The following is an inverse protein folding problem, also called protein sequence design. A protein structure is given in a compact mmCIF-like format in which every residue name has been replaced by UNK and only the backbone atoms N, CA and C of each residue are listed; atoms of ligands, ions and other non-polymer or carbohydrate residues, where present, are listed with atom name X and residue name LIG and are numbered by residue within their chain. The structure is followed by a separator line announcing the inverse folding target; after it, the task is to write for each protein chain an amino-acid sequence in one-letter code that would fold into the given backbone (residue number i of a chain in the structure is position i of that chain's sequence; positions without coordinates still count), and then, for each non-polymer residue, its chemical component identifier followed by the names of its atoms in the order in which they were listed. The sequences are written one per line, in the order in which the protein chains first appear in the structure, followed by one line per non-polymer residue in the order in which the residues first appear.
data_IF_597189884224
#
_entry.id   IF_597189884224
#
_cell.length_a   1.000
_cell.length_b   1.000
_cell.length_c   1.000
_cell.angle_alpha   90.00
_cell.angle_beta   90.00
_cell.angle_gamma   90.00
#
_symmetry.space_group_name_H-M   'P 1'
#
loop_
_entity.id
_entity.type
_entity.pdbx_description
1 polymer ?
#
# COMPACT_ATOMS: atom_id res chain seq x y z
N UNK A 1 26.31 -27.38 -8.72
CA UNK A 1 24.85 -27.27 -8.20
C UNK A 1 25.00 -25.62 -7.20
N UNK A 2 26.33 -24.91 -7.90
CA UNK A 2 26.08 -23.66 -6.97
C UNK A 2 25.53 -22.56 -7.55
N UNK A 3 25.81 -22.57 -9.10
CA UNK A 3 25.37 -21.66 -10.45
C UNK A 3 24.04 -21.97 -10.10
N UNK A 4 23.02 -22.85 -9.51
CA UNK A 4 21.21 -23.05 -9.45
C UNK A 4 20.70 -22.17 -8.87
N UNK A 5 21.53 -21.73 -7.72
CA UNK A 5 20.96 -20.78 -6.72
C UNK A 5 20.58 -19.77 -6.41
N UNK A 6 22.04 -18.98 -7.28
CA UNK A 6 21.81 -17.83 -7.76
C UNK A 6 20.82 -17.10 -8.67
N UNK A 7 20.90 -18.01 -10.18
CA UNK A 7 20.26 -18.51 -11.28
C UNK A 7 18.91 -18.48 -11.45
N UNK A 8 18.17 -17.59 -11.61
CA UNK A 8 16.61 -18.10 -11.88
C UNK A 8 16.71 -18.76 -13.45
N UNK A 9 15.85 -19.40 -13.51
CA UNK A 9 15.56 -20.51 -15.06
C UNK A 9 15.15 -19.14 -15.77
N UNK A 10 15.25 -18.84 -17.07
CA UNK A 10 14.79 -17.48 -17.74
C UNK A 10 13.53 -17.13 -17.74
N UNK A 11 12.78 -17.89 -17.83
CA UNK A 11 11.63 -17.94 -18.10
C UNK A 11 11.17 -17.25 -16.48
N UNK A 12 11.39 -17.44 -15.18
CA UNK A 12 11.24 -16.84 -14.34
C UNK A 12 11.64 -15.64 -14.10
N UNK A 13 12.89 -15.14 -14.37
CA UNK A 13 13.17 -13.99 -14.95
C UNK A 13 12.59 -12.83 -15.70
N UNK A 14 11.97 -13.27 -16.99
CA UNK A 14 10.94 -12.67 -17.69
C UNK A 14 9.43 -12.60 -16.56
N UNK A 15 9.20 -13.90 -15.76
CA UNK A 15 8.22 -13.62 -14.94
C UNK A 15 8.36 -12.75 -13.77
N UNK A 16 9.55 -12.34 -13.23
CA UNK A 16 9.77 -11.38 -11.96
C UNK A 16 9.80 -10.02 -13.04
N UNK A 17 10.46 -10.11 -13.71
CA UNK A 17 10.32 -8.68 -14.43
C UNK A 17 8.83 -8.21 -15.00
N UNK A 18 7.74 -9.36 -15.73
CA UNK A 18 6.26 -8.92 -16.12
C UNK A 18 5.70 -8.66 -14.38
N UNK A 19 6.04 -8.98 -13.49
CA UNK A 19 5.95 -8.27 -12.05
C UNK A 19 6.06 -7.44 -11.67
N UNK A 20 7.33 -6.80 -11.72
CA UNK A 20 7.70 -5.42 -11.84
C UNK A 20 7.35 -4.59 -12.51
N UNK A 21 7.25 -4.55 -13.78
CA UNK A 21 6.69 -3.76 -14.19
C UNK A 21 5.41 -3.43 -14.13
N UNK A 22 4.54 -4.64 -13.83
CA UNK A 22 3.16 -4.14 -13.62
C UNK A 22 2.88 -3.55 -12.91
N UNK A 23 3.58 -3.48 -11.27
CA UNK A 23 3.93 -3.08 -9.95
C UNK A 23 4.57 -1.55 -9.81
N UNK A 24 5.31 -0.87 -11.22
CA UNK A 24 5.70 0.17 -11.76
C UNK A 24 4.60 0.94 -12.64
N UNK A 25 3.69 0.05 -13.66
CA UNK A 25 2.15 0.25 -13.94
C UNK A 25 1.36 0.74 -12.92
N UNK A 26 0.96 -0.28 -12.14
CA UNK A 26 -0.32 0.94 -10.85
C UNK A 26 0.79 1.49 -10.18
N UNK A 27 1.37 2.43 -10.21
CA UNK A 27 1.71 3.67 -10.07
C UNK A 27 1.16 4.74 -10.72
N UNK A 28 1.02 4.43 -11.96
CA UNK A 28 0.23 5.65 -12.60
C UNK A 28 -1.30 5.09 -12.99
N UNK A 29 -1.83 4.28 -12.39
CA UNK A 29 -3.23 3.63 -12.47
C UNK A 29 -3.52 4.65 -11.17
N UNK A 30 -3.26 4.38 -10.12
CA UNK A 30 -3.49 4.90 -8.86
C UNK A 30 -3.13 6.34 -9.13
N UNK A 31 -2.05 7.25 -9.89
CA UNK A 31 -2.15 8.45 -9.77
C UNK A 31 -3.39 8.90 -11.21
N UNK A 32 -3.71 8.31 -11.41
CA UNK A 32 -4.96 8.23 -12.67
C UNK A 32 -6.48 9.26 -11.80
N UNK A 33 -6.61 7.56 -10.90
CA UNK A 33 -8.00 7.53 -9.99
C UNK A 33 -7.78 9.20 -9.06
N UNK A 34 -7.25 8.60 -8.35
CA UNK A 34 -6.39 9.97 -7.99
C UNK A 34 -6.57 11.24 -7.74
N UNK A 35 -5.89 11.14 -9.02
CA UNK A 35 -5.67 12.88 -9.75
C UNK A 35 -7.37 13.23 -9.93
N UNK A 36 -7.99 12.35 -10.73
CA UNK A 36 -9.29 12.83 -10.78
C UNK A 36 -10.08 12.94 -9.09
N UNK A 37 -10.34 12.45 -8.40
CA UNK A 37 -10.59 12.96 -7.23
C UNK A 37 -10.02 13.44 -6.73
N UNK A 38 -8.46 14.60 -6.40
CA UNK A 38 -7.88 15.44 -5.68
C UNK A 38 -8.33 16.90 -6.49
N UNK A 39 -9.17 16.63 -7.62
CA UNK A 39 -9.43 17.89 -8.42
C UNK A 39 -11.07 18.34 -7.64
N UNK A 40 -11.76 17.41 -6.89
CA UNK A 40 -12.95 17.31 -5.62
C UNK A 40 -12.16 17.98 -4.25
N UNK A 41 -11.37 17.33 -3.95
CA UNK A 41 -10.60 16.94 -2.54
C UNK A 41 -10.25 18.41 -2.40
N UNK A 42 -9.30 18.95 -3.05
CA UNK A 42 -7.91 20.15 -3.36
C UNK A 42 -8.38 21.86 -3.54
N UNK A 43 -9.90 21.44 -3.22
CA UNK A 43 -10.27 23.21 -3.48
C UNK A 43 -9.81 24.02 -2.48
N UNK A 44 -9.27 23.90 -1.56
CA UNK A 44 -8.84 25.04 -0.67
C UNK A 44 -7.82 24.97 -0.75
N UNK A 45 -6.97 25.30 0.32
CA UNK A 45 -5.68 25.68 0.25
C UNK A 45 -4.60 24.41 0.85
N UNK A 46 -3.72 24.37 -0.23
CA UNK A 46 -2.70 23.08 -0.60
C UNK A 46 -2.24 23.18 0.04
N UNK A 47 -2.28 22.25 1.31
CA UNK A 47 -1.12 21.69 2.43
C UNK A 47 -0.02 20.11 2.19
N UNK A 48 0.56 20.18 2.60
CA UNK A 48 1.60 18.80 2.78
C UNK A 48 0.69 17.80 2.98
N UNK A 49 -0.33 17.84 4.21
CA UNK A 49 -1.17 16.66 4.31
C UNK A 49 -2.57 16.58 2.92
N UNK A 50 -2.85 17.72 2.57
CA UNK A 50 -3.92 17.32 1.77
C UNK A 50 -3.45 16.80 0.43
N UNK A 51 -2.17 17.00 0.44
CA UNK A 51 -1.55 16.52 -0.77
C UNK A 51 -1.23 14.79 -0.25
N UNK A 52 -1.12 14.59 0.65
CA UNK A 52 -0.93 13.32 1.05
C UNK A 52 -2.28 12.22 1.30
N UNK A 53 -3.18 13.08 1.54
CA UNK A 53 -4.44 12.32 1.81
C UNK A 53 -5.31 12.07 0.23
N UNK A 54 -4.86 13.05 -0.65
CA UNK A 54 -4.80 12.71 -2.35
C UNK A 54 -4.38 11.79 -3.00
N UNK A 55 -3.05 11.68 -2.41
CA UNK A 55 -2.20 10.78 -3.56
C UNK A 55 -1.62 9.78 -2.46
N UNK A 56 -2.07 8.78 -1.16
CA UNK A 56 -1.48 8.24 -0.59
C UNK A 56 -1.19 6.63 -1.25
N UNK A 57 -1.80 6.03 -2.39
CA UNK A 57 -2.13 4.90 -2.84
C UNK A 57 -0.78 5.20 -3.91
N UNK A 58 -0.48 6.49 -4.55
CA UNK A 58 0.25 6.74 -5.19
C UNK A 58 1.96 6.62 -4.82
N UNK A 59 1.53 7.67 -3.52
CA UNK A 59 3.08 7.64 -2.55
C UNK A 59 3.16 6.48 -2.30
N UNK A 60 2.66 5.61 -1.57
CA UNK A 60 2.60 3.79 -1.24
C UNK A 60 3.57 3.12 -2.23
N UNK A 61 2.53 3.19 -3.16
CA UNK A 61 3.28 1.89 -3.99
C UNK A 61 4.17 2.50 -4.75
N UNK A 62 4.98 3.60 -4.98
CA UNK A 62 6.21 4.52 -5.81
C UNK A 62 7.03 4.16 -4.65
N UNK A 63 6.88 4.42 -3.22
CA UNK A 63 8.18 4.38 -2.44
C UNK A 63 8.09 2.41 -2.42
N UNK A 64 7.31 1.61 -2.01
CA UNK A 64 7.58 0.33 -2.39
C UNK A 64 8.09 -0.28 -3.58
N UNK A 65 7.75 -0.11 -4.60
CA UNK A 65 8.61 -0.21 -6.14
C UNK A 65 10.12 0.59 -6.01
N UNK A 66 10.13 1.71 -5.55
CA UNK A 66 11.75 2.08 -5.07
C UNK A 66 12.62 1.22 -4.20
N UNK A 67 11.36 1.21 -2.94
CA UNK A 67 12.24 -0.02 -2.11
C UNK A 67 12.61 -1.80 -3.05
N UNK A 68 11.98 -2.26 -3.37
CA UNK A 68 11.81 -2.97 -4.50
C UNK A 68 12.53 -3.24 -5.20
N UNK A 69 13.42 -2.18 -5.80
CA UNK A 69 14.18 -2.33 -6.52
C UNK A 69 15.59 -1.80 -6.22
N UNK A 70 15.54 -1.31 -5.31
CA UNK A 70 16.83 -1.00 -4.25
C UNK A 70 17.14 -2.26 -3.86
N UNK A 71 16.23 -3.21 -3.56
CA UNK A 71 16.99 -4.49 -2.98
C UNK A 71 17.61 -5.24 -3.53
N UNK A 72 16.44 -5.56 -4.81
CA UNK A 72 16.97 -6.50 -5.82
C UNK A 72 18.33 -5.64 -6.70
N UNK A 73 18.65 -4.43 -6.19
CA UNK A 73 20.11 -3.66 -6.92
C UNK A 73 20.98 -4.45 -5.64
N UNK A 74 21.24 -4.16 -4.70
CA UNK A 74 21.72 -4.30 -3.68
C UNK A 74 22.15 -6.25 -3.44
N UNK A 75 21.23 -7.13 -3.77
CA UNK A 75 21.35 -8.27 -3.43
C UNK A 75 21.68 -8.96 -4.87
N UNK A 76 21.52 -8.47 -6.21
CA UNK A 76 21.82 -9.26 -7.39
C UNK A 76 22.81 -8.41 -8.48
N UNK A 77 23.01 -6.96 -8.11
CA UNK A 77 23.24 -6.21 -9.15
C UNK A 77 24.86 -5.59 -8.50
N UNK A 78 25.39 -5.17 -7.29
CA UNK A 78 26.50 -4.96 -6.91
C UNK A 78 26.94 -5.59 -6.27
N UNK A 79 28.16 -5.40 -7.09
CA UNK A 79 29.03 -6.20 -6.54
C UNK A 79 30.34 -5.57 -5.13
N UNK A 80 30.53 -6.51 -4.68
CA UNK A 80 31.02 -6.13 -3.32
C UNK A 80 32.24 -4.83 -3.55
N UNK A 81 32.61 -4.81 -4.84
CA UNK A 81 34.11 -3.46 -5.41
C UNK A 81 33.39 -2.70 -5.46
N UNK A 82 31.92 -2.38 -5.91
CA UNK A 82 31.61 -0.90 -6.22
C UNK A 82 30.73 -0.70 -4.74
N UNK A 83 30.60 -1.26 -4.06
CA UNK A 83 30.03 -0.59 -2.69
C UNK A 83 30.89 0.58 -1.86
N UNK A 84 31.22 1.69 -2.76
CA UNK A 84 32.18 2.64 -1.72
C UNK A 84 30.98 3.09 -0.53
N UNK A 85 31.58 3.92 0.19
CA UNK A 85 30.84 4.59 1.18
C UNK A 85 30.14 5.69 1.02
N UNK A 86 30.46 6.42 0.06
CA UNK A 86 29.28 6.81 -0.94
C UNK A 86 28.18 6.36 -1.22
N UNK A 87 27.95 5.61 -1.87
CA UNK A 87 26.98 4.37 -2.35
C UNK A 87 26.31 3.83 -1.09
N UNK A 88 26.87 3.73 -0.33
CA UNK A 88 25.81 2.88 0.66
C UNK A 88 25.13 3.66 1.44
N UNK A 89 25.69 5.00 1.67
CA UNK A 89 25.41 6.51 2.36
C UNK A 89 23.97 6.78 1.87
N UNK A 90 23.76 6.51 0.22
CA UNK A 90 22.68 6.61 -0.71
C UNK A 90 21.80 6.11 -0.77
N UNK A 91 22.06 4.96 -0.30
CA UNK A 91 21.31 3.51 -0.44
C UNK A 91 20.43 3.76 0.83
N UNK A 92 21.34 4.00 2.27
CA UNK A 92 20.53 4.40 3.54
C UNK A 92 19.57 5.37 3.42
N UNK A 93 20.36 6.41 2.91
CA UNK A 93 18.88 7.85 2.71
C UNK A 93 17.48 8.02 2.08
N UNK A 94 17.69 6.82 1.41
CA UNK A 94 16.83 6.54 -0.21
C UNK A 94 15.87 5.03 0.50
N UNK A 95 16.45 4.71 1.37
CA UNK A 95 15.59 3.63 1.61
C UNK A 95 14.61 4.28 2.92
N UNK A 96 15.65 5.22 3.77
CA UNK A 96 15.02 6.01 4.86
C UNK A 96 14.10 7.13 4.51
N UNK A 97 13.99 7.55 3.30
CA UNK A 97 13.02 8.49 2.63
C UNK A 97 11.68 7.96 2.09
N UNK A 98 11.63 6.47 1.89
CA UNK A 98 10.96 5.54 1.05
C UNK A 98 10.01 5.06 2.49
N UNK A 99 10.74 4.60 3.48
CA UNK A 99 10.10 4.09 4.52
C UNK A 99 9.23 5.63 5.38
N UNK A 100 9.69 6.78 5.20
CA UNK A 100 9.13 7.65 5.23
C UNK A 100 7.77 8.31 4.98
N UNK A 101 7.69 7.37 3.41
CA UNK A 101 6.69 7.80 3.06
C UNK A 101 6.37 7.16 3.08
N UNK A 102 5.66 5.75 3.20
CA UNK A 102 5.06 4.57 3.65
C UNK A 102 4.59 5.04 4.92
N UNK A 103 4.99 5.67 6.01
CA UNK A 103 3.97 5.97 6.97
C UNK A 103 3.84 6.93 6.65
N UNK A 104 4.29 7.83 5.93
CA UNK A 104 3.50 9.18 5.23
C UNK A 104 1.73 8.74 4.44
N UNK A 105 1.86 7.60 3.73
CA UNK A 105 0.46 6.89 3.03
C UNK A 105 -0.29 6.47 4.00
N UNK A 106 0.12 5.77 5.15
CA UNK A 106 -0.54 5.33 6.16
C UNK A 106 -1.06 6.09 6.87
N UNK A 107 -0.80 7.13 7.05
CA UNK A 107 -1.41 8.86 7.60
C UNK A 107 -2.62 8.75 6.74
N UNK A 108 -2.58 9.11 5.54
CA UNK A 108 -3.57 9.35 4.70
C UNK A 108 -4.37 8.03 4.51
N UNK A 109 -4.58 7.16 4.83
CA UNK A 109 -5.32 5.91 4.53
C UNK A 109 -6.08 6.37 6.09
N UNK A 110 -5.61 6.40 6.99
CA UNK A 110 -6.18 6.82 8.24
C UNK A 110 -6.86 8.36 7.83
N UNK A 111 -6.60 9.34 7.26
CA UNK A 111 -7.45 10.64 7.47
C UNK A 111 -8.51 10.44 6.38
N UNK A 112 -8.28 9.39 5.44
CA UNK A 112 -9.75 9.14 4.30
C UNK A 112 -10.46 8.05 4.96
N UNK A 113 -9.92 7.55 6.41
CA UNK A 113 -11.08 6.53 6.97
C UNK A 113 -12.24 7.66 8.06
N UNK A 114 -11.14 8.72 8.34
CA UNK A 114 -12.07 9.66 9.10
C UNK A 114 -12.72 10.63 8.43
N UNK A 115 -12.61 10.79 7.61
CA UNK A 115 -13.32 11.57 6.09
C UNK A 115 -14.67 10.62 6.46
N UNK A 116 -14.57 9.62 6.34
CA UNK A 116 -15.91 8.36 6.51
C UNK A 116 -16.79 8.72 7.75
N UNK A 117 -16.21 8.90 8.72
CA UNK A 117 -16.96 9.10 10.00
C UNK A 117 -17.08 10.44 10.12
N UNK A 118 -17.15 11.15 9.61
CA UNK A 118 -17.25 13.13 9.83
C UNK A 118 -18.24 13.01 9.04
N UNK A 119 -19.82 12.32 8.92
CA UNK A 119 -20.80 12.27 8.25
C UNK A 119 -22.17 12.64 9.24
N UNK A 120 -23.15 13.44 8.31
CA UNK A 120 -24.42 13.47 9.03
C UNK A 120 -25.25 13.76 7.87
N UNK A 121 -26.68 12.78 8.36
CA UNK A 121 -27.60 12.52 8.12
C UNK A 121 -28.32 13.85 7.12
N UNK A 122 -28.77 13.94 5.93
CA UNK A 122 -29.70 14.76 5.16
C UNK A 122 -30.77 13.78 4.45
N UNK A 123 -31.75 15.15 4.41
CA UNK A 123 -32.72 15.00 3.53
C UNK A 123 -33.05 14.46 2.58
N UNK A 124 -33.36 13.80 1.69
CA UNK A 124 -33.36 13.32 0.04
C UNK A 124 -33.84 14.88 -0.40
N UNK A 125 -34.81 15.53 0.06
CA UNK A 125 -35.40 16.74 -0.29
C UNK A 125 -33.76 17.67 -0.83
N UNK A 126 -32.70 17.57 -0.03
CA UNK A 126 -31.95 18.83 0.01
C UNK A 126 -30.29 18.62 -1.50
N UNK A 127 -30.74 17.43 -1.78
CA UNK A 127 -30.07 16.78 -2.70
C UNK A 127 -29.14 18.06 -3.88
N UNK A 128 -30.83 18.46 -4.38
CA UNK A 128 -30.72 19.70 -5.33
C UNK A 128 -29.56 20.94 -4.58
N UNK A 129 -30.11 21.65 -3.93
CA UNK A 129 -29.57 22.35 -3.03
C UNK A 129 -27.64 22.28 -2.87
N UNK A 130 -27.37 21.07 -2.52
CA UNK A 130 -25.94 19.91 -2.39
C UNK A 130 -25.28 20.37 -3.51
N UNK A 131 -26.23 19.90 -4.43
CA UNK A 131 -25.53 19.59 -6.35
C UNK A 131 -25.02 20.90 -6.73
N UNK A 132 -26.27 22.04 -6.04
CA UNK A 132 -25.88 23.97 -6.74
C UNK A 132 -24.91 24.48 -5.97
N UNK A 133 -24.17 23.65 -4.63
CA UNK A 133 -23.22 23.98 -3.77
C UNK A 133 -22.13 23.48 -4.00
N UNK A 134 -22.03 22.62 -5.16
CA UNK A 134 -20.82 21.85 -5.99
C UNK A 134 -20.15 20.31 -5.25
N UNK A 135 -21.13 20.25 -4.55
CA UNK A 135 -21.21 18.86 -3.79
C UNK A 135 -20.95 17.85 -4.76
N UNK A 136 -19.87 16.67 -4.83
CA UNK A 136 -20.36 15.49 -5.33
C UNK A 136 -20.80 13.86 -4.94
N UNK A 137 -21.42 12.79 -5.66
CA UNK A 137 -21.66 12.23 -5.12
C UNK A 137 -20.05 10.98 -5.02
N UNK A 138 -20.02 10.67 -3.94
CA UNK A 138 -19.17 9.29 -3.58
C UNK A 138 -19.47 8.46 -3.92
N UNK A 139 -18.60 7.60 -4.90
CA UNK A 139 -19.03 6.29 -5.27
C UNK A 139 -18.06 4.89 -4.69
N UNK A 140 -16.90 5.63 -4.96
CA UNK A 140 -15.68 4.98 -4.32
C UNK A 140 -14.77 5.95 -3.08
N UNK A 141 -13.72 5.34 -2.56
CA UNK A 141 -12.66 6.02 -1.62
C UNK A 141 -12.23 7.17 -2.67
N UNK A 142 -12.05 7.10 -3.87
CA UNK A 142 -10.93 7.25 -4.56
C UNK A 142 -11.75 8.13 -6.01
N UNK A 143 -13.36 8.38 -5.92
CA UNK A 143 -13.93 8.27 -7.04
C UNK A 143 -14.92 8.87 -6.76
N UNK A 144 -15.35 10.13 -7.23
CA UNK A 144 -15.81 11.31 -6.75
C UNK A 144 -17.02 11.96 -8.26
N UNK A 145 -18.13 11.48 -8.59
CA UNK A 145 -18.86 11.48 -9.62
C UNK A 145 -19.96 13.00 -10.02
N UNK A 146 -20.17 13.92 -10.45
CA UNK A 146 -20.46 15.24 -10.47
C UNK A 146 -21.69 15.29 -9.89
N UNK A 147 -22.51 15.47 -9.11
CA UNK A 147 -23.95 15.71 -9.04
C UNK A 147 -24.38 17.09 -9.83
N UNK A 148 -25.40 16.55 -11.24
CA UNK A 148 -26.05 17.73 -11.74
C UNK A 148 -26.71 18.11 -11.18
N UNK A 149 -27.52 19.50 -11.21
CA UNK A 149 -28.34 20.26 -10.44
C UNK A 149 -29.44 19.98 -11.68
N UNK A 150 -29.57 19.74 -12.67
CA UNK A 150 -30.86 19.31 -13.51
C UNK A 150 -30.76 17.98 -13.48
N UNK A 151 -31.97 17.07 -13.42
CA UNK A 151 -32.50 16.10 -13.09
C UNK A 151 -32.07 15.29 -11.15
N UNK A 152 -31.72 16.63 -10.86
CA UNK A 152 -31.41 15.77 -9.35
C UNK A 152 -32.28 15.13 -8.32
N UNK A 153 -33.45 16.29 -8.41
CA UNK A 153 -35.11 15.95 -8.00
C UNK A 153 -35.00 14.16 -8.21
N UNK A 154 -35.21 13.72 -9.39
CA UNK A 154 -35.61 13.06 -10.52
C UNK A 154 -33.90 11.59 -10.37
N UNK A 155 -33.21 11.95 -9.92
CA UNK A 155 -32.37 11.01 -9.98
C UNK A 155 -32.41 9.59 -8.79
N UNK A 156 -31.77 8.66 -9.15
CA UNK A 156 -31.62 7.28 -8.60
C UNK A 156 -31.37 8.22 -7.19
N UNK A 157 -29.99 8.41 -6.70
CA UNK A 157 -29.71 8.96 -5.22
C UNK A 157 -31.09 9.65 -4.71
N UNK A 158 -31.89 10.96 -5.72
CA UNK A 158 -32.47 11.52 -5.20
C UNK A 158 -34.58 10.64 -4.97
N UNK A 159 -34.43 9.23 -5.22
CA UNK A 159 -35.05 8.01 -4.84
C UNK A 159 -34.62 7.20 -3.77
N UNK A 160 -33.26 7.02 -3.65
CA UNK A 160 -33.03 6.24 -2.55
C UNK A 160 -32.89 6.86 -1.26
N UNK A 161 -33.71 6.26 -0.18
CA UNK A 161 -33.39 6.00 1.46
C UNK A 161 -32.95 7.49 2.48
N UNK A 162 -32.03 7.06 2.71
CA UNK A 162 -31.03 8.47 3.82
C UNK A 162 -30.04 8.52 3.02
N UNK A 163 -29.73 9.78 3.02
CA UNK A 163 -28.09 10.35 2.44
C UNK A 163 -27.59 10.40 3.93
N UNK A 164 -26.12 10.11 3.68
CA UNK A 164 -25.30 10.82 4.74
C UNK A 164 -24.27 11.93 3.87
N UNK A 165 -23.74 13.03 4.50
CA UNK A 165 -23.51 14.16 3.78
C UNK A 165 -21.97 14.33 4.83
N UNK A 166 -21.17 14.55 3.76
CA UNK A 166 -19.40 15.34 4.20
C UNK A 166 -19.37 16.80 4.22
N UNK A 167 -19.73 17.76 4.83
CA UNK A 167 -19.65 18.88 4.65
C UNK A 167 -18.22 19.40 4.49
N UNK A 168 -17.18 18.92 4.99
CA UNK A 168 -15.56 19.45 4.76
C UNK A 168 -15.56 19.01 3.38
N UNK A 169 -15.29 18.14 3.36
CA UNK A 169 -15.22 18.00 1.66
C UNK A 169 -16.10 17.65 0.78
N UNK A 170 -17.16 18.10 0.68
CA UNK A 170 -18.17 18.41 -0.19
C UNK A 170 -18.78 17.07 -0.83
N UNK A 171 -19.05 16.15 -0.02
CA UNK A 171 -19.41 14.32 -0.97
C UNK A 171 -20.83 14.08 -0.35
N UNK A 172 -21.51 13.62 -1.21
CA UNK A 172 -22.94 12.85 -0.09
C UNK A 172 -22.92 11.79 -1.07
N UNK A 173 -23.19 10.42 0.09
CA UNK A 173 -23.55 9.09 -0.56
C UNK A 173 -24.59 8.16 0.13
N UNK A 174 -25.16 7.19 -0.15
CA UNK A 174 -26.75 6.65 0.12
C UNK A 174 -26.27 5.99 1.79
N UNK A 175 -26.68 5.89 2.80
CA UNK A 175 -26.61 5.04 4.14
C UNK A 175 -26.18 3.81 3.56
N UNK A 176 -26.22 3.22 2.77
CA UNK A 176 -25.61 1.74 2.41
C UNK A 176 -24.56 1.68 2.09
N UNK A 177 -23.81 2.20 0.61
CA UNK A 177 -23.02 2.36 0.24
C UNK A 177 -22.02 3.29 1.57
N UNK A 178 -22.13 4.05 2.03
CA UNK A 178 -21.33 4.37 3.28
C UNK A 178 -21.13 3.59 3.98
N UNK A 179 -21.83 2.34 4.48
CA UNK A 179 -21.84 1.43 4.97
C UNK A 179 -20.35 0.31 4.64
N UNK A 180 -20.80 0.54 3.27
CA UNK A 180 -19.68 -0.33 2.61
C UNK A 180 -18.21 0.23 2.26
N UNK A 181 -18.19 1.64 1.93
CA UNK A 181 -17.59 2.59 1.53
C UNK A 181 -16.28 2.31 3.26
N UNK A 182 -16.74 2.92 4.53
CA UNK A 182 -16.41 2.72 5.59
C UNK A 182 -15.73 1.17 5.41
N UNK A 183 -16.10 0.06 5.17
CA UNK A 183 -15.61 -1.28 5.47
C UNK A 183 -14.07 -1.09 4.36
N UNK A 184 -14.25 -0.99 3.07
CA UNK A 184 -13.37 -0.28 2.25
C UNK A 184 -11.86 0.40 2.60
N UNK A 185 -12.92 1.51 3.88
CA UNK A 185 -10.93 2.39 3.71
C UNK A 185 -10.32 1.49 5.73
N UNK A 186 -11.08 1.04 6.56
CA UNK A 186 -10.82 -0.05 7.21
C UNK A 186 -9.57 -0.83 6.88
N UNK A 187 -10.14 -1.85 5.29
CA UNK A 187 -9.40 -2.71 4.75
C UNK A 187 -7.85 -2.00 4.76
N UNK A 188 -8.37 -0.87 3.79
CA UNK A 188 -7.23 0.14 3.47
C UNK A 188 -6.02 0.04 4.63
N UNK A 189 -6.49 0.56 5.99
CA UNK A 189 -5.74 1.08 6.63
C UNK A 189 -5.30 -0.16 7.63
N UNK A 190 -6.18 -1.22 7.47
CA UNK A 190 -5.31 -2.58 8.06
C UNK A 190 -4.35 -3.46 7.09
N UNK A 191 -4.94 -2.93 5.56
CA UNK A 191 -3.29 -3.86 4.60
C UNK A 191 -2.04 -3.00 5.10
N UNK A 192 -2.01 -1.83 4.70
CA UNK A 192 -1.17 -0.66 4.99
C UNK A 192 -0.25 -0.87 6.51
N UNK A 193 -1.12 -0.92 7.78
CA UNK A 193 -0.46 -1.23 8.77
C UNK A 193 0.07 -2.39 9.12
N UNK A 194 -0.61 -3.77 8.27
CA UNK A 194 -0.11 -5.06 8.06
C UNK A 194 1.10 -5.27 7.84
N UNK A 195 1.68 -4.44 6.34
CA UNK A 195 2.36 -4.64 5.56
C UNK A 195 4.14 -3.76 6.47
N UNK A 196 3.77 -2.73 6.98
CA UNK A 196 4.51 -1.72 7.89
C UNK A 196 4.63 -3.04 9.08
N UNK A 197 3.87 -4.03 9.81
CA UNK A 197 4.40 -4.63 10.73
C UNK A 197 5.15 -5.82 10.03
N UNK A 198 5.30 -6.42 9.26
CA UNK A 198 5.65 -7.51 8.59
C UNK A 198 7.49 -7.11 8.13
N UNK A 199 7.39 -5.97 7.64
CA UNK A 199 8.62 -5.22 7.79
C UNK A 199 9.71 -5.13 9.20
N UNK A 200 8.98 -4.35 9.86
CA UNK A 200 9.44 -4.05 11.20
C UNK A 200 9.95 -5.76 11.42
N UNK A 201 9.04 -6.48 11.43
CA UNK A 201 9.20 -7.88 11.99
C UNK A 201 10.61 -8.59 10.66
N UNK A 202 10.39 -8.34 9.75
CA UNK A 202 11.77 -8.72 8.98
C UNK A 202 13.20 -8.02 8.96
N UNK A 203 13.29 -6.89 9.60
CA UNK A 203 14.26 -6.07 9.74
C UNK A 203 14.82 -6.30 11.38
N UNK A 204 13.47 -6.60 11.79
CA UNK A 204 14.05 -7.27 13.36
C UNK A 204 14.78 -8.62 13.28
N UNK A 205 14.58 -9.67 12.58
CA UNK A 205 14.68 -10.86 12.54
C UNK A 205 16.57 -10.82 11.75
N UNK A 206 16.31 -10.12 10.35
CA UNK A 206 17.60 -9.37 9.92
C UNK A 206 18.85 -8.89 10.66
N UNK A 207 18.11 -7.79 11.62
CA UNK A 207 19.19 -6.89 12.31
C UNK A 207 19.63 -8.15 14.09
N UNK A 208 18.81 -8.56 14.41
CA UNK A 208 19.07 -9.42 15.38
C UNK A 208 19.73 -11.02 15.28
N UNK A 209 19.61 -11.47 14.12
CA UNK A 209 20.56 -12.64 13.60
C UNK A 209 21.80 -12.41 13.10
N UNK A 210 21.79 -11.29 12.96
CA UNK A 210 23.34 -10.84 12.34
C UNK A 210 24.22 -10.78 13.48
N UNK A 211 23.63 -10.37 14.95
CA UNK A 211 24.36 -10.45 16.21
C UNK A 211 24.29 -11.83 17.27
N UNK A 212 22.82 -12.10 17.52
CA UNK A 212 22.62 -13.42 18.13
C UNK A 212 21.38 -14.44 17.85
N UNK A 213 21.56 -15.21 17.99
CA UNK A 213 20.67 -16.45 17.20
C UNK A 213 19.02 -16.23 18.71
N UNK A 214 18.20 -15.73 18.28
CA UNK A 214 16.62 -15.41 18.98
C UNK A 214 16.61 -15.94 19.30
N UNK A 215 15.72 -15.83 21.10
CA UNK A 215 15.55 -16.60 21.68
C UNK A 215 14.54 -17.12 21.25
N UNK A 216 14.69 -19.25 21.70
CA UNK A 216 13.09 -19.79 21.28
C UNK A 216 12.02 -19.31 21.61
N UNK A 217 11.54 -18.79 22.52
CA UNK A 217 10.59 -18.26 22.54
C UNK A 217 10.15 -16.77 21.75
N UNK A 218 11.13 -15.87 21.55
CA UNK A 218 10.85 -15.00 20.56
C UNK A 218 10.65 -15.73 19.16
N UNK A 219 11.65 -16.88 18.80
CA UNK A 219 11.38 -17.58 17.74
C UNK A 219 9.71 -18.26 17.43
N UNK A 220 9.23 -18.70 18.47
CA UNK A 220 7.78 -19.03 18.61
C UNK A 220 6.78 -18.19 18.33
N UNK A 221 6.75 -17.03 18.60
CA UNK A 221 5.96 -15.93 18.38
C UNK A 221 6.15 -15.68 17.23
N UNK A 222 7.08 -14.92 17.10
CA UNK A 222 7.27 -14.54 15.24
C UNK A 222 6.99 -15.50 13.90
N UNK A 223 6.71 -17.08 14.14
CA UNK A 223 6.38 -17.29 13.19
C UNK A 223 4.90 -17.67 13.29
N UNK A 224 3.90 -17.97 13.92
CA UNK A 224 2.80 -18.16 13.86
C UNK A 224 2.24 -16.45 13.56
N UNK A 225 2.71 -15.50 14.18
CA UNK A 225 2.66 -13.62 13.69
C UNK A 225 2.84 -13.59 12.53
N UNK A 226 4.02 -14.37 11.72
CA UNK A 226 3.96 -13.96 10.04
C UNK A 226 2.62 -14.93 9.23
N UNK A 227 2.67 -15.79 9.85
CA UNK A 227 1.81 -16.61 9.08
C UNK A 227 0.47 -15.94 9.42
N UNK A 228 -0.18 -15.39 10.74
CA UNK A 228 -1.48 -14.32 10.55
C UNK A 228 -1.50 -13.30 9.85
N UNK A 229 -0.14 -12.68 10.02
CA UNK A 229 -0.25 -11.45 9.11
C UNK A 229 -0.28 -11.62 7.59
N UNK A 230 0.45 -12.63 6.66
CA UNK A 230 0.16 -12.78 5.62
C UNK A 230 -1.06 -13.45 5.08
N UNK A 231 -2.24 -14.45 6.16
CA UNK A 231 -3.17 -14.35 6.20
C UNK A 231 -3.94 -13.58 5.80
N UNK A 232 -3.72 -12.49 7.08
CA UNK A 232 -4.53 -11.22 6.68
C UNK A 232 -4.79 -10.36 5.23
N UNK A 233 -2.97 -10.85 4.63
CA UNK A 233 -2.95 -10.17 3.40
C UNK A 233 -4.08 -10.51 2.39
N UNK A 234 -3.68 -11.87 2.48
CA UNK A 234 -4.51 -12.75 1.36
C UNK A 234 -6.17 -12.30 1.50
N UNK A 235 -6.46 -11.91 2.93
CA UNK A 235 -8.11 -12.06 3.10
C UNK A 235 -8.61 -10.77 2.57
N UNK A 236 -7.47 -9.15 2.63
CA UNK A 236 -7.59 -8.28 2.19
C UNK A 236 -7.78 -7.94 0.84
N UNK A 237 -6.78 -8.94 -0.14
CA UNK A 237 -6.76 -8.98 -1.53
C UNK A 237 -8.20 -9.35 -1.97
N UNK A 238 -8.41 -10.87 -1.00
CA UNK A 238 -10.01 -11.41 -1.75
C UNK A 238 -10.82 -10.53 -1.36
N UNK A 239 -11.31 -9.47 -0.40
CA UNK A 239 -12.01 -8.25 0.09
C UNK A 239 -11.95 -7.82 -1.16
N UNK A 240 -10.98 -7.10 -1.56
CA UNK A 240 -11.18 -5.89 -2.52
C UNK A 240 -11.78 -6.58 -3.77
N UNK A 241 -11.10 -8.10 -4.34
CA UNK A 241 -11.85 -8.87 -5.51
C UNK A 241 -13.52 -8.67 -5.48
N UNK A 242 -13.81 -8.88 -4.15
CA UNK A 242 -15.57 -8.53 -3.90
C UNK A 242 -15.84 -7.51 -3.73
N UNK A 243 -15.23 -6.90 -3.05
CA UNK A 243 -16.10 -5.72 -2.78
C UNK A 243 -15.66 -4.08 -3.18
N UNK A 244 -14.38 -4.47 -3.52
CA UNK A 244 -13.61 -2.77 -4.06
C UNK A 244 -13.19 -3.10 -5.62
N UNK A 245 -12.10 -2.30 -5.93
CA UNK A 245 -11.55 -2.06 -6.95
C UNK A 245 -10.75 -3.08 -7.31
N UNK A 246 -11.14 -3.67 -8.87
CA UNK A 246 -9.67 -4.46 -9.51
C UNK A 246 -8.45 -4.15 -9.43
N UNK A 247 -8.04 -2.77 -9.11
CA UNK A 247 -6.81 -2.27 -9.30
C UNK A 247 -6.45 -2.77 -7.36
N UNK A 248 -6.77 -2.62 -6.69
CA UNK A 248 -6.44 -2.76 -5.49
C UNK A 248 -6.13 -4.27 -5.26
N UNK A 249 -7.34 -5.12 -5.74
CA UNK A 249 -7.14 -6.24 -5.61
C UNK A 249 -5.86 -6.82 -6.87
N UNK A 250 -5.55 -6.51 -7.40
CA UNK A 250 -4.47 -6.71 -8.84
C UNK A 250 -3.01 -6.28 -7.82
N UNK A 251 -3.33 -5.23 -7.49
CA UNK A 251 -2.02 -4.73 -6.71
C UNK A 251 -1.29 -5.52 -5.43
N UNK A 252 -2.27 -5.93 -4.40
CA UNK A 252 -2.39 -6.69 -3.09
C UNK A 252 -1.94 -7.94 -3.85
N UNK A 253 -2.23 -8.33 -4.97
CA UNK A 253 -1.91 -9.72 -5.24
C UNK A 253 -0.48 -9.69 -5.66
N UNK A 254 -0.04 -8.68 -6.63
CA UNK A 254 1.33 -8.55 -7.04
C UNK A 254 2.29 -8.60 -5.88
N UNK A 255 1.94 -7.61 -4.94
CA UNK A 255 3.02 -7.42 -3.94
C UNK A 255 2.94 -8.39 -2.92
N UNK A 256 2.00 -9.83 -2.85
CA UNK A 256 1.97 -10.83 -1.68
C UNK A 256 3.51 -11.94 -2.92
N UNK A 257 2.96 -11.53 -4.09
CA UNK A 257 3.98 -12.19 -5.20
C UNK A 257 5.21 -11.49 -5.70
N UNK A 258 5.75 -10.82 -5.45
CA UNK A 258 7.06 -9.92 -4.93
C UNK A 258 7.76 -9.86 -3.83
N UNK A 259 6.54 -9.82 -2.45
CA UNK A 259 7.55 -10.34 -1.44
C UNK A 259 7.94 -11.79 -1.53
N UNK A 260 7.57 -12.70 -1.92
CA UNK A 260 7.96 -13.97 -2.00
C UNK A 260 9.34 -14.10 -2.85
N UNK A 261 9.64 -13.62 -3.69
CA UNK A 261 10.70 -13.38 -4.25
C UNK A 261 11.74 -12.44 -3.46
N UNK A 262 11.45 -11.27 -2.72
CA UNK A 262 12.24 -10.82 -1.80
C UNK A 262 12.85 -11.73 -0.91
N UNK A 263 11.55 -12.24 -0.21
CA UNK A 263 11.79 -13.40 0.56
C UNK A 263 12.94 -14.68 0.57
N UNK A 264 12.95 -14.98 -0.74
CA UNK A 264 13.67 -16.43 -0.88
C UNK A 264 15.11 -15.57 -1.48
N UNK A 265 15.18 -14.79 -1.88
CA UNK A 265 16.52 -13.85 -2.09
C UNK A 265 17.11 -13.61 -1.09
N UNK A 266 16.64 -13.04 0.29
CA UNK A 266 17.15 -13.20 1.76
C UNK A 266 17.52 -13.71 2.07
N UNK A 267 17.05 -15.25 1.89
CA UNK A 267 17.50 -16.73 2.64
C UNK A 267 18.13 -16.78 1.67
N UNK A 268 18.63 -16.66 0.59
CA UNK A 268 19.80 -17.87 -0.37
C UNK A 268 20.84 -16.58 0.34
N UNK A 269 20.87 -15.24 0.42
CA UNK A 269 22.17 -14.27 1.14
C UNK A 269 22.78 -14.82 2.54
N UNK A 270 21.64 -14.97 2.78
CA UNK A 270 21.98 -15.78 4.34
C UNK A 270 22.96 -16.77 4.33
N UNK A 271 22.99 -17.82 3.60
CA UNK A 271 23.17 -18.90 3.55
C UNK A 271 24.55 -19.02 2.83
N UNK A 272 25.04 -17.58 1.98
CA UNK A 272 26.14 -17.38 1.56
C UNK A 272 27.02 -16.75 2.44
N UNK A 273 26.83 -16.07 3.63
CA UNK A 273 27.17 -15.36 4.69
C UNK A 273 27.54 -16.09 5.46
N UNK A 274 26.65 -17.01 5.68
CA UNK A 274 27.14 -18.31 7.24
C UNK A 274 28.33 -19.01 6.49
N UNK A 275 28.44 -19.61 5.01
CA UNK A 275 29.46 -20.27 4.77
C UNK A 275 30.38 -19.34 3.99
N UNK A 276 30.19 -18.07 4.07
CA UNK A 276 31.42 -17.13 4.10
C UNK A 276 32.04 -17.22 5.71
N UNK A 277 31.62 -16.91 6.53
CA UNK A 277 32.13 -16.40 7.76
C UNK A 277 33.21 -17.69 8.16
N UNK A 278 34.45 -17.47 8.54
CA UNK A 278 35.52 -18.45 8.83
C UNK A 278 35.01 -19.21 10.04
N UNK A 279 34.81 -20.62 9.32
CA UNK A 279 35.00 -21.39 10.76
C UNK A 279 35.69 -21.11 11.98
N UNK A 280 35.22 -20.42 12.99
CA UNK A 280 35.98 -20.81 14.44
C UNK A 280 36.80 -21.59 14.45
N UNK A 281 38.29 -20.90 14.14
CA UNK A 281 39.50 -22.11 14.29
C UNK A 281 39.25 -22.76 15.33
N UNK A 282 38.86 -24.06 15.40
CA UNK A 282 39.23 -25.10 16.84
C UNK A 282 40.67 -25.03 17.27
N UNK A 283 41.12 -24.33 17.88
CA UNK A 283 41.79 -24.82 18.62
C UNK A 283 41.94 -24.48 20.12
#
# INVERSE_FOLDING_TARGET
MMQSLRYWPGWFAVFKTAVYLALTANIGFFFQDEWQAATHLLRSEVSAASVLEAFAATIDTTAWVVLLLMFELETHQLDDSRLTPAVNRWLILVRALCYGFIVFAFIGYVMKGFSLLNVVPVSVGALCDLAASGYQQMVDPDEFLPLAVAGCATSALATTGALMVNHDDLWVVTLTDWAELKRLALVDVSNSATWILIVIMLEFEVRIGLWRELPARVTALIKPTKIALYTLLILFAAFWGFAGSVLDFWDAFLWIVAFVFIERNVFVWEQELERASPSEVTQ
#
